data_IF_795203758218
#
_entry.id   IF_795203758218
#
_cell.length_a   1.000
_cell.length_b   1.000
_cell.length_c   1.000
_cell.angle_alpha   90.00
_cell.angle_beta   90.00
_cell.angle_gamma   90.00
#
_symmetry.space_group_name_H-M   'P 1'
#
loop_
_entity.id
_entity.type
_entity.pdbx_description
1 polymer ?
#
# COMPACT_ATOMS: atom_id res chain seq x y z
N UNK A 1 0.16 -3.34 -9.61
CA UNK A 1 -0.96 -3.43 -8.79
C UNK A 1 -0.90 -4.79 -8.26
N UNK A 2 -1.38 -5.20 -7.31
CA UNK A 2 -1.23 -7.20 -6.71
C UNK A 2 -2.51 -6.91 -7.41
N UNK A 3 -3.82 -6.55 -7.26
CA UNK A 3 -5.03 -7.26 -7.32
C UNK A 3 -5.71 -6.01 -7.51
N UNK A 4 -6.92 -6.43 -8.67
CA UNK A 4 -7.86 -4.94 -8.94
C UNK A 4 -9.48 -5.69 -9.18
N UNK A 5 -10.24 -5.24 -7.91
CA UNK A 5 -11.36 -5.55 -7.82
C UNK A 5 -12.20 -4.72 -8.02
N UNK A 6 -13.07 -4.56 -8.97
CA UNK A 6 -14.01 -3.23 -9.88
C UNK A 6 -14.92 -3.71 -9.46
N UNK A 7 -15.72 -4.46 -9.09
CA UNK A 7 -17.07 -5.32 -8.41
C UNK A 7 -17.12 -4.54 -6.93
N UNK A 8 -15.98 -4.36 -5.76
CA UNK A 8 -16.21 -3.88 -4.63
C UNK A 8 -15.21 -2.41 -4.83
N UNK A 9 -14.31 -2.42 -6.08
CA UNK A 9 -13.70 -1.01 -5.60
C UNK A 9 -12.91 -0.28 -4.89
N UNK A 10 -11.82 -1.96 -5.12
CA UNK A 10 -10.51 -2.14 -4.17
C UNK A 10 -9.35 -2.41 -4.93
N UNK A 11 -8.50 -2.08 -4.38
CA UNK A 11 -7.11 -2.89 -5.01
C UNK A 11 -6.21 -2.53 -3.86
N UNK A 12 -5.28 -3.69 -3.99
CA UNK A 12 -4.18 -4.25 -3.62
C UNK A 12 -2.80 -3.36 -4.49
N UNK A 13 -1.65 -3.04 -3.33
CA UNK A 13 -0.07 -2.80 -3.73
C UNK A 13 0.89 -3.72 -3.58
N UNK A 14 1.57 -4.10 -4.14
CA UNK A 14 2.33 -4.96 -3.30
C UNK A 14 3.70 -4.53 -3.59
N UNK A 15 4.85 -4.67 -2.43
CA UNK A 15 5.41 -3.55 -1.95
C UNK A 15 7.07 -4.28 -2.12
N UNK A 16 6.79 -5.36 -3.54
CA UNK A 16 7.90 -6.33 -3.99
C UNK A 16 9.05 -5.14 -4.63
N UNK A 17 8.69 -4.04 -5.11
CA UNK A 17 9.35 -2.76 -5.30
C UNK A 17 10.42 -2.12 -4.39
N UNK A 18 10.33 -2.45 -2.89
CA UNK A 18 10.75 -2.43 -1.73
C UNK A 18 12.03 -3.10 -1.86
N UNK A 19 12.41 -4.15 -2.44
CA UNK A 19 13.55 -4.78 -2.34
C UNK A 19 14.75 -4.29 -3.22
N UNK A 20 14.02 -3.77 -4.33
CA UNK A 20 15.02 -3.29 -5.03
C UNK A 20 15.57 -1.43 -5.36
N UNK A 21 14.39 -1.01 -4.42
CA UNK A 21 14.28 0.47 -4.78
C UNK A 21 14.68 0.82 -3.02
N UNK A 22 16.31 0.79 -2.55
CA UNK A 22 16.31 1.20 -1.18
C UNK A 22 16.21 2.31 -0.63
N UNK A 23 15.83 3.47 -2.03
CA UNK A 23 16.18 5.11 -1.41
C UNK A 23 14.37 5.02 -1.24
N UNK A 24 14.26 5.67 0.08
CA UNK A 24 13.07 5.51 0.47
C UNK A 24 12.09 6.95 -0.20
N UNK A 25 13.03 8.28 -0.57
CA UNK A 25 12.07 9.26 -1.42
C UNK A 25 11.82 8.71 -3.01
N UNK A 26 12.23 7.97 -3.27
CA UNK A 26 12.05 7.50 -4.81
C UNK A 26 10.62 6.10 -5.01
N UNK A 27 10.53 5.46 -3.52
CA UNK A 27 9.50 4.79 -3.42
C UNK A 27 8.63 5.34 -2.86
N UNK A 28 8.38 6.24 -2.22
CA UNK A 28 7.95 7.32 -1.49
C UNK A 28 7.06 8.18 -3.14
N UNK A 29 7.97 8.82 -3.84
CA UNK A 29 7.19 9.24 -5.31
C UNK A 29 6.30 8.28 -6.29
N UNK A 30 6.63 6.98 -6.43
CA UNK A 30 6.40 5.88 -7.34
C UNK A 30 4.96 5.57 -6.89
N UNK A 31 5.37 5.80 -5.44
CA UNK A 31 3.77 5.24 -4.68
C UNK A 31 2.56 6.18 -4.64
N UNK A 32 2.68 7.49 -5.11
CA UNK A 32 2.01 8.76 -5.15
C UNK A 32 1.74 8.61 -6.24
N UNK A 33 2.26 8.23 -7.39
CA UNK A 33 1.84 8.33 -8.83
C UNK A 33 1.14 7.59 -9.03
N UNK A 34 1.19 6.08 -8.27
CA UNK A 34 0.26 4.99 -8.59
C UNK A 34 -0.74 4.89 -8.07
N UNK A 35 -0.88 5.70 -6.74
CA UNK A 35 -2.25 5.50 -5.85
C UNK A 35 -3.06 6.91 -7.07
N UNK A 36 -2.41 7.94 -7.32
CA UNK A 36 -3.35 9.20 -7.99
C UNK A 36 -3.45 8.55 -8.99
N UNK A 37 -2.98 7.30 -10.11
CA UNK A 37 -3.52 6.49 -11.21
C UNK A 37 -4.87 5.75 -10.55
N UNK A 38 -4.64 5.08 -9.99
CA UNK A 38 -5.88 3.81 -9.65
C UNK A 38 -7.05 5.09 -8.77
N UNK A 39 -7.08 6.10 -8.34
CA UNK A 39 -7.96 6.62 -7.45
C UNK A 39 -8.36 7.67 -9.09
N UNK A 40 -7.92 7.62 -9.91
CA UNK A 40 -8.64 8.82 -10.81
C UNK A 40 -8.64 8.32 -12.22
N UNK A 41 -8.49 7.14 -12.31
CA UNK A 41 -7.96 6.77 -14.06
C UNK A 41 -9.06 5.78 -13.29
N UNK A 42 -9.61 4.91 -12.00
CA UNK A 42 -10.55 3.86 -11.94
C UNK A 42 -11.46 4.41 -10.73
N UNK A 43 -12.64 3.90 -11.12
CA UNK A 43 -13.99 4.12 -10.05
C UNK A 43 -13.36 3.31 -8.86
N UNK A 44 -12.41 3.50 -8.12
CA UNK A 44 -11.44 2.61 -7.12
C UNK A 44 -11.90 3.48 -5.86
N UNK A 45 -12.68 2.84 -4.62
CA UNK A 45 -13.13 3.47 -3.33
C UNK A 45 -11.93 3.23 -2.06
N UNK A 46 -11.23 2.40 -2.21
CA UNK A 46 -10.35 1.70 -1.56
C UNK A 46 -8.81 1.46 -1.87
N UNK A 47 -7.76 1.67 -1.57
CA UNK A 47 -6.30 0.76 -1.96
C UNK A 47 -5.69 0.84 -0.66
N UNK A 48 -5.30 -0.62 -0.50
CA UNK A 48 -4.68 -1.38 0.05
C UNK A 48 -2.79 -1.61 -0.01
N UNK A 49 -2.31 -1.16 1.05
CA UNK A 49 -0.99 -1.94 1.05
C UNK A 49 -0.61 -2.51 2.03
N UNK A 50 -0.15 -4.11 1.83
CA UNK A 50 0.53 -5.16 2.94
C UNK A 50 1.75 -4.87 2.49
N UNK A 51 1.90 -5.28 4.21
CA UNK A 51 4.18 -5.72 4.10
C UNK A 51 4.14 -6.39 4.89
N UNK A 52 5.42 -7.09 4.70
CA UNK A 52 5.51 -8.25 6.16
C UNK A 52 6.17 -7.41 7.14
N UNK A 53 5.30 -8.35 8.37
CA UNK A 53 5.83 -7.66 9.65
C UNK A 53 7.43 -7.60 9.97
N UNK A 54 8.55 -8.14 9.15
CA UNK A 54 9.63 -8.35 9.33
C UNK A 54 10.18 -7.48 8.50
N UNK A 55 9.39 -6.52 7.92
CA UNK A 55 10.21 -5.59 7.29
C UNK A 55 9.54 -4.18 8.03
N UNK A 56 9.80 -3.58 9.71
CA UNK A 56 8.92 -2.65 9.70
C UNK A 56 9.25 -1.23 9.10
N UNK A 57 10.42 -0.92 8.69
CA UNK A 57 11.17 -0.09 8.25
C UNK A 57 10.06 0.58 6.77
N UNK A 58 9.37 -0.29 6.79
CA UNK A 58 8.38 -0.31 5.12
C UNK A 58 6.58 0.61 5.56
N UNK A 59 6.88 0.41 6.99
CA UNK A 59 5.80 1.34 7.24
C UNK A 59 5.64 2.11 6.82
N UNK A 60 6.86 3.32 6.94
CA UNK A 60 7.11 4.98 6.95
C UNK A 60 6.44 5.19 5.77
N UNK A 61 6.00 4.72 4.80
CA UNK A 61 5.56 4.57 3.63
C UNK A 61 4.25 4.74 3.79
N UNK A 62 3.33 4.35 4.02
CA UNK A 62 2.15 4.36 4.40
C UNK A 62 1.86 5.23 5.01
N UNK A 63 2.34 5.43 6.28
CA UNK A 63 2.01 6.48 7.25
C UNK A 63 2.12 7.69 6.64
N UNK A 64 3.42 7.69 5.95
CA UNK A 64 3.62 9.11 5.51
C UNK A 64 2.79 9.63 4.86
N UNK A 65 2.14 8.45 3.86
CA UNK A 65 1.21 9.08 3.04
C UNK A 65 -0.32 9.35 3.57
N UNK A 66 -0.73 9.19 4.31
CA UNK A 66 -2.00 9.45 5.61
C UNK A 66 -2.22 8.04 4.91
N UNK A 67 -2.30 6.63 5.19
CA UNK A 67 -3.12 5.17 5.43
C UNK A 67 -3.09 5.00 6.59
N UNK A 68 -4.11 4.62 6.83
CA UNK A 68 -4.57 3.82 8.13
C UNK A 68 -4.40 2.02 7.97
N UNK A 69 -3.47 1.81 9.87
CA UNK A 69 -3.23 0.56 9.95
C UNK A 69 -4.41 -0.14 10.25
N UNK A 70 -5.07 -1.50 9.69
CA UNK A 70 -6.32 -1.66 10.07
C UNK A 70 -6.43 -3.26 10.46
N UNK A 71 -4.88 -3.62 10.53
CA UNK A 71 -4.33 -4.63 11.02
C UNK A 71 -3.26 -5.79 10.78
N UNK A 72 -3.15 -6.86 11.69
CA UNK A 72 -1.98 -7.81 10.93
C UNK A 72 -2.59 -9.32 10.39
N UNK A 73 -2.30 -9.67 9.05
CA UNK A 73 -2.38 -10.77 8.73
C UNK A 73 -1.45 -11.72 9.16
N UNK A 74 -2.41 -12.74 9.97
CA UNK A 74 -1.25 -13.91 10.46
C UNK A 74 -0.99 -14.67 8.95
N UNK A 75 0.22 -15.26 9.39
CA UNK A 75 0.86 -16.14 8.36
C UNK A 75 0.25 -16.08 6.84
N UNK A 76 0.36 -15.00 6.35
CA UNK A 76 -0.41 -14.25 5.17
C UNK A 76 0.70 -14.17 4.27
N UNK A 77 1.59 -14.78 4.55
CA UNK A 77 2.73 -14.34 3.29
C UNK A 77 4.00 -15.63 3.34
N UNK A 78 4.23 -16.27 1.97
CA UNK A 78 5.43 -16.95 2.38
C UNK A 78 6.08 -16.20 1.83
N UNK A 79 7.14 -16.52 2.61
CA UNK A 79 8.53 -16.00 1.72
C UNK A 79 9.98 -17.23 2.20
N UNK A 80 10.71 -17.73 1.16
CA UNK A 80 11.71 -18.36 1.63
C UNK A 80 11.48 -19.91 2.02
N UNK A 81 10.48 -20.01 1.94
CA UNK A 81 9.47 -21.84 2.64
C UNK A 81 8.94 -21.24 4.09
N UNK A 82 8.89 -19.88 4.40
CA UNK A 82 8.81 -19.80 6.09
C UNK A 82 7.26 -18.61 5.52
N UNK A 83 6.37 -18.77 6.26
CA UNK A 83 5.33 -17.97 6.73
C UNK A 83 5.49 -16.87 7.31
N UNK A 84 4.65 -15.59 6.85
CA UNK A 84 5.36 -14.01 7.99
C UNK A 84 3.79 -13.25 8.01
N UNK A 85 3.96 -13.09 8.75
CA UNK A 85 2.32 -11.87 9.68
C UNK A 85 2.74 -11.07 8.05
N UNK A 86 1.85 -9.94 7.74
CA UNK A 86 1.82 -8.71 7.10
C UNK A 86 0.88 -7.64 7.73
N UNK A 87 1.41 -6.45 7.83
CA UNK A 87 0.66 -5.10 8.24
C UNK A 87 -0.33 -5.01 7.02
N UNK A 88 -1.47 -4.69 7.41
CA UNK A 88 -2.33 -3.81 6.14
C UNK A 88 -2.99 -2.52 6.50
N UNK A 89 -2.71 -1.91 5.61
CA UNK A 89 -2.64 -0.44 5.66
C UNK A 89 -3.64 -0.25 4.17
N UNK A 90 -4.19 0.78 4.67
CA UNK A 90 -5.60 1.67 3.94
C UNK A 90 -5.57 2.53 3.53
N UNK A 91 -5.98 3.22 2.34
CA UNK A 91 -6.38 4.28 2.14
C UNK A 91 -8.18 4.82 1.79
N UNK A 92 -8.79 5.22 1.89
CA UNK A 92 -10.13 5.38 1.15
C UNK A 92 -10.16 6.39 0.14
N UNK A 93 -10.82 6.40 -0.74
CA UNK A 93 -10.94 7.85 -2.07
C UNK A 93 -11.35 9.25 -0.93
N UNK A 94 -12.71 8.78 0.24
CA UNK A 94 -12.41 10.29 0.62
C UNK A 94 -11.28 10.32 1.73
N UNK A 95 -10.81 9.75 1.55
CA UNK A 95 -9.10 10.07 2.20
C UNK A 95 -8.71 10.56 1.88
N UNK A 96 -8.08 10.31 0.09
CA UNK A 96 -7.40 10.46 -0.96
C UNK A 96 -7.39 11.93 -0.71
N UNK A 97 -9.00 12.72 -1.41
CA UNK A 97 -9.08 13.58 -1.54
C UNK A 97 -9.02 14.89 -0.77
N UNK A 98 -8.48 14.53 0.53
CA UNK A 98 -8.05 15.37 2.11
C UNK A 98 -6.70 15.39 1.54
N UNK A 99 -5.51 14.14 1.48
CA UNK A 99 -4.18 14.25 1.76
C UNK A 99 -3.81 14.88 0.71
N UNK A 100 -4.41 14.23 -0.97
CA UNK A 100 -3.45 14.52 -2.07
C UNK A 100 -2.95 15.85 -1.89
N UNK A 101 -3.59 17.07 -1.50
CA UNK A 101 -3.21 18.13 -1.33
C UNK A 101 -1.61 18.59 -0.79
N UNK A 102 -1.70 17.80 -0.01
CA UNK A 102 -0.43 17.47 1.08
C UNK A 102 0.90 16.69 0.19
N UNK A 103 0.39 15.90 -1.04
CA UNK A 103 1.45 15.51 -1.65
C UNK A 103 2.04 16.12 -3.00
#
# INVERSE_FOLDING_TARGET
LHYLDLVNKRTSIGYYLAKHFQKKGIMTACTKVLIRYVFEEFDINRVEIQMSTRNPKSKAIPERLGFTQEGVLRSNERLRGEFSDSYVYSLLREEYEKVKAEW
#
